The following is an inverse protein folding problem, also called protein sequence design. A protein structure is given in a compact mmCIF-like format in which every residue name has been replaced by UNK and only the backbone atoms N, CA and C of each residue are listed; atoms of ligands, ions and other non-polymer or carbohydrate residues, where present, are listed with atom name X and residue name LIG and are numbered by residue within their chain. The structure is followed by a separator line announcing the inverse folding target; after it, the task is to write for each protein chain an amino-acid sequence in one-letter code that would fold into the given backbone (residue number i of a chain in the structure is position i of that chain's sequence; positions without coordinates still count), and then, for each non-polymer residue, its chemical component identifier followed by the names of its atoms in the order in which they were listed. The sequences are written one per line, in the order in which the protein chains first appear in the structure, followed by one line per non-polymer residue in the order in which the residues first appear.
data_IF_412063640954
#
_entry.id   IF_412063640954
#
_cell.length_a   1.000
_cell.length_b   1.000
_cell.length_c   1.000
_cell.angle_alpha   90.00
_cell.angle_beta   90.00
_cell.angle_gamma   90.00
#
_symmetry.space_group_name_H-M   'P 1'
#
loop_
_entity.id
_entity.type
_entity.pdbx_description
1 polymer ?
#
# COMPACT_ATOMS: atom_id res chain seq x y z
N UNK A 1 -24.37 -4.07 -17.27
CA UNK A 1 -24.61 -3.11 -16.83
C UNK A 1 -23.98 -2.50 -16.03
N UNK A 2 -23.31 -2.95 -14.66
CA UNK A 2 -22.55 -2.46 -13.74
C UNK A 2 -21.05 -2.14 -14.33
N UNK A 3 -20.33 -2.90 -15.63
CA UNK A 3 -18.99 -2.33 -16.29
C UNK A 3 -19.31 -0.89 -16.60
N UNK A 4 -20.16 -0.96 -17.72
CA UNK A 4 -20.77 0.34 -18.43
C UNK A 4 -21.08 1.78 -17.58
N UNK A 5 -21.51 1.30 -15.97
CA UNK A 5 -22.47 2.57 -15.20
C UNK A 5 -20.88 3.02 -14.67
N UNK A 6 -20.09 1.80 -14.13
CA UNK A 6 -18.52 2.27 -13.87
C UNK A 6 -17.73 3.05 -14.90
N UNK A 7 -17.77 2.40 -16.22
CA UNK A 7 -17.01 3.33 -16.90
C UNK A 7 -17.26 4.61 -17.30
N UNK A 8 -19.14 5.17 -17.26
CA UNK A 8 -19.11 6.24 -17.30
C UNK A 8 -18.77 7.44 -15.94
N UNK A 9 -19.07 6.48 -14.91
CA UNK A 9 -18.64 7.24 -13.42
C UNK A 9 -17.61 7.82 -13.42
N UNK A 10 -16.72 6.99 -14.02
CA UNK A 10 -14.73 6.54 -13.81
C UNK A 10 -14.41 7.81 -14.91
N UNK A 11 -14.61 7.83 -15.89
CA UNK A 11 -14.66 8.57 -17.06
C UNK A 11 -15.08 10.68 -17.07
N UNK A 12 -16.17 10.40 -16.13
CA UNK A 12 -16.82 11.86 -15.37
C UNK A 12 -15.70 12.31 -14.59
N UNK A 13 -15.21 11.56 -13.47
CA UNK A 13 -14.77 12.00 -12.48
C UNK A 13 -12.88 11.65 -12.79
N UNK A 14 -12.51 11.25 -13.58
CA UNK A 14 -11.09 10.75 -13.50
C UNK A 14 -10.08 11.51 -13.29
N UNK A 15 -10.16 13.12 -13.40
CA UNK A 15 -9.46 14.02 -12.62
C UNK A 15 -9.78 14.12 -10.96
N UNK A 16 -10.52 13.09 -10.43
CA UNK A 16 -10.37 13.38 -8.99
C UNK A 16 -9.72 12.18 -8.57
N UNK A 17 -9.98 10.95 -9.19
CA UNK A 17 -9.17 9.41 -9.11
C UNK A 17 -8.07 9.78 -9.26
N UNK A 18 -7.15 10.55 -10.57
CA UNK A 18 -5.86 10.98 -10.30
C UNK A 18 -5.31 11.46 -9.00
N UNK A 19 -5.96 12.88 -9.09
CA UNK A 19 -5.55 13.35 -7.84
C UNK A 19 -5.72 12.58 -6.92
N UNK A 20 -6.21 11.66 -6.40
CA UNK A 20 -6.55 10.94 -5.12
C UNK A 20 -5.58 9.52 -5.39
N UNK A 21 -5.29 9.23 -6.49
CA UNK A 21 -4.16 8.22 -6.45
C UNK A 21 -2.96 8.31 -6.17
N UNK A 22 -2.15 9.62 -7.02
CA UNK A 22 -1.17 10.39 -6.39
C UNK A 22 -0.92 10.56 -5.18
N UNK A 23 -2.23 10.53 -4.41
CA UNK A 23 -1.74 10.85 -2.54
C UNK A 23 -1.67 9.56 -2.58
N UNK A 24 -2.31 8.51 -2.33
CA UNK A 24 -2.01 7.34 -2.47
C UNK A 24 -0.78 6.78 -2.69
N UNK A 25 -0.36 7.03 -3.93
CA UNK A 25 1.01 6.71 -4.32
C UNK A 25 1.92 7.02 -3.83
N UNK A 26 1.79 8.45 -3.04
CA UNK A 26 2.86 8.60 -2.20
C UNK A 26 2.91 7.73 -0.72
N UNK A 27 1.82 7.77 -0.59
CA UNK A 27 1.72 6.95 0.66
C UNK A 27 2.26 5.48 0.52
N UNK A 28 2.05 4.77 -0.56
CA UNK A 28 2.43 3.43 -0.54
C UNK A 28 3.89 3.21 -1.53
N UNK A 29 4.43 4.75 -2.10
CA UNK A 29 5.80 5.10 -1.79
C UNK A 29 6.88 4.38 -0.29
N UNK A 30 5.59 5.45 0.49
CA UNK A 30 6.53 5.40 1.55
C UNK A 30 6.58 4.53 2.55
N UNK A 31 5.31 3.35 2.66
CA UNK A 31 5.04 1.78 3.07
C UNK A 31 6.40 1.24 2.18
N UNK A 32 6.42 1.36 0.79
CA UNK A 32 7.12 0.27 0.44
C UNK A 32 8.10 0.95 0.45
N UNK A 33 8.90 2.14 0.84
CA UNK A 33 10.35 2.48 0.91
C UNK A 33 10.96 1.10 1.76
N UNK A 34 10.81 0.83 2.91
CA UNK A 34 11.62 -0.20 3.12
C UNK A 34 11.61 -1.81 2.34
N UNK A 35 11.02 -2.15 1.58
CA UNK A 35 10.40 -3.10 1.20
C UNK A 35 11.15 -2.63 -0.03
N UNK A 36 11.49 -1.95 -1.38
CA UNK A 36 12.07 -1.69 -2.09
C UNK A 36 13.38 -1.06 -2.06
N UNK A 37 13.80 -0.70 -1.18
CA UNK A 37 15.47 -0.09 -0.89
C UNK A 37 15.93 -0.53 0.14
N UNK A 38 15.33 -1.20 0.92
CA UNK A 38 16.48 -1.76 2.40
C UNK A 38 16.30 -0.43 2.87
N UNK A 39 16.36 0.88 3.05
CA UNK A 39 16.18 1.96 3.79
C UNK A 39 15.46 2.10 4.94
N UNK A 40 15.75 2.39 5.73
CA UNK A 40 14.77 2.38 7.15
C UNK A 40 13.97 3.49 7.61
N UNK A 41 12.86 3.93 7.67
CA UNK A 41 11.92 5.47 8.01
C UNK A 41 12.65 6.01 8.68
N UNK A 42 12.62 7.57 8.02
CA UNK A 42 13.14 8.60 9.23
C UNK A 42 12.17 8.31 10.11
N UNK A 43 12.28 10.22 11.14
CA UNK A 43 11.53 10.12 12.38
C UNK A 43 10.20 10.93 11.53
N UNK A 44 10.25 11.67 10.84
CA UNK A 44 9.32 12.49 9.72
C UNK A 44 8.53 11.44 9.14
N UNK A 45 8.82 10.58 8.79
CA UNK A 45 8.36 9.41 7.57
C UNK A 45 7.42 8.97 8.47
N UNK A 46 8.08 8.14 9.91
CA UNK A 46 7.08 7.58 10.56
C UNK A 46 6.12 8.72 10.81
N UNK A 47 6.00 9.78 11.08
CA UNK A 47 5.23 10.62 11.21
C UNK A 47 4.07 10.69 10.17
N UNK A 48 4.39 10.72 9.48
CA UNK A 48 3.13 10.98 8.27
C UNK A 48 2.45 9.53 8.03
N UNK A 49 3.06 8.61 7.90
CA UNK A 49 3.03 7.06 7.57
C UNK A 49 1.53 6.68 8.69
N UNK A 50 2.27 6.97 9.89
CA UNK A 50 1.20 6.73 10.89
C UNK A 50 -0.43 7.89 11.01
N UNK A 51 -0.11 9.27 10.11
CA UNK A 51 -0.70 10.21 10.31
C UNK A 51 -2.11 9.77 9.67
N UNK A 52 -1.73 9.15 7.83
CA UNK A 52 -2.46 8.27 7.01
C UNK A 52 -2.63 7.42 7.51
N UNK A 53 -2.42 6.22 7.97
CA UNK A 53 -2.65 4.70 8.33
C UNK A 53 -4.14 5.36 9.76
N UNK A 54 -3.85 6.46 10.20
CA UNK A 54 -5.36 6.53 11.03
C UNK A 54 -6.29 7.07 10.34
N UNK A 55 -6.14 8.02 9.50
CA UNK A 55 -7.35 8.45 8.40
C UNK A 55 -8.07 7.31 7.43
N UNK A 56 -7.11 6.93 7.20
CA UNK A 56 -7.59 5.08 6.56
C UNK A 56 -8.52 4.32 7.66
N UNK A 57 -8.05 3.94 8.92
CA UNK A 57 -8.91 3.60 9.86
C UNK A 57 -10.02 4.18 10.08
N UNK A 58 -10.50 5.46 10.31
CA UNK A 58 -11.49 5.80 10.08
C UNK A 58 -12.65 5.84 9.34
N UNK A 59 -11.97 5.85 8.05
CA UNK A 59 -12.99 5.59 7.01
C UNK A 59 -13.40 3.98 6.93
N UNK A 60 -12.55 3.40 7.33
CA UNK A 60 -12.82 2.04 7.30
C UNK A 60 -13.65 1.21 8.39
N UNK A 61 -14.98 1.53 9.38
CA UNK A 61 -15.33 1.26 10.29
C UNK A 61 -15.33 -0.36 10.27
N UNK A 62 -15.15 -1.01 9.76
CA UNK A 62 -15.22 -2.35 10.32
C UNK A 62 -13.78 -3.30 10.61
N UNK A 63 -13.09 -2.33 10.80
CA UNK A 63 -11.70 -2.41 11.28
C UNK A 63 -11.72 -2.55 13.06
N UNK A 64 -13.33 -1.53 13.51
CA UNK A 64 -13.77 -1.89 15.25
C UNK A 64 -14.09 -3.57 15.61
N UNK A 65 -14.18 -4.54 14.20
CA UNK A 65 -14.56 -5.72 14.59
C UNK A 65 -13.31 -6.09 15.41
N UNK A 66 -11.79 -6.04 14.81
CA UNK A 66 -11.38 -6.08 15.59
C UNK A 66 -10.71 -5.91 16.80
N UNK A 67 -11.30 -4.88 17.39
CA UNK A 67 -10.98 -4.71 18.74
C UNK A 67 -11.96 -5.08 19.69
N UNK A 68 -13.31 -5.86 18.87
CA UNK A 68 -14.02 -6.58 19.91
C UNK A 68 -13.33 -7.93 20.41
N UNK A 69 -13.85 -8.22 22.04
CA UNK A 69 -13.50 -9.68 22.38
C UNK A 69 -13.73 -10.75 21.56
N UNK A 70 -12.60 -11.51 21.51
CA UNK A 70 -12.76 -12.40 20.30
C UNK A 70 -12.15 -11.89 18.54
N UNK A 71 -12.32 -10.80 18.29
CA UNK A 71 -11.88 -10.07 17.14
C UNK A 71 -10.86 -10.32 16.58
N UNK A 72 -9.62 -10.48 17.19
CA UNK A 72 -8.27 -11.01 17.02
C UNK A 72 -8.19 -12.66 16.19
N UNK A 73 -9.57 -13.56 16.60
CA UNK A 73 -9.58 -14.68 15.77
C UNK A 73 -9.76 -14.42 14.32
N UNK A 74 -10.36 -13.51 14.09
CA UNK A 74 -10.30 -13.40 12.45
C UNK A 74 -8.80 -12.97 11.99
N UNK A 75 -8.08 -12.43 12.51
CA UNK A 75 -6.37 -11.87 12.43
C UNK A 75 -6.09 -12.94 11.19
N UNK A 76 -5.44 -14.98 11.80
CA UNK A 76 -5.19 -15.41 11.16
C UNK A 76 -6.24 -16.20 10.06
N UNK A 77 -6.83 -15.62 9.48
CA UNK A 77 -8.23 -15.82 8.44
C UNK A 77 -7.16 -14.74 7.61
N UNK A 78 -7.53 -13.31 8.02
CA UNK A 78 -6.87 -11.99 7.18
C UNK A 78 -5.71 -12.34 6.67
N UNK A 79 -4.72 -12.88 7.87
CA UNK A 79 -3.08 -12.95 7.30
C UNK A 79 -3.56 -13.83 6.09
N UNK A 80 -3.60 -15.27 6.09
CA UNK A 80 -3.59 -15.94 5.31
C UNK A 80 -4.12 -15.88 3.64
N UNK A 81 -5.18 -14.99 3.53
CA UNK A 81 -5.92 -14.21 2.38
C UNK A 81 -5.04 -13.02 1.97
N UNK A 82 -3.95 -12.50 3.22
CA UNK A 82 -3.44 -11.13 2.22
C UNK A 82 -1.88 -11.64 2.14
N UNK A 83 -1.28 -13.06 2.50
CA UNK A 83 0.15 -13.55 2.62
C UNK A 83 -0.15 -14.72 1.16
N UNK A 84 -1.18 -14.86 0.74
CA UNK A 84 -1.35 -15.80 -0.57
C UNK A 84 -0.22 -15.21 -1.72
N UNK A 85 0.45 -13.86 -1.75
CA UNK A 85 1.23 -13.70 -2.38
C UNK A 85 2.86 -14.21 -2.14
N UNK A 86 2.68 -15.51 -2.17
CA UNK A 86 3.93 -16.39 -2.07
C UNK A 86 5.49 -16.15 -2.89
N UNK A 87 5.03 -15.18 -3.83
CA UNK A 87 6.55 -14.68 -4.64
C UNK A 87 7.17 -13.61 -3.85
N UNK A 88 8.55 -13.63 -3.87
CA UNK A 88 9.31 -13.22 -3.48
C UNK A 88 10.24 -12.55 -4.42
N UNK A 89 9.94 -11.54 -4.43
CA UNK A 89 10.59 -10.47 -5.57
C UNK A 89 11.72 -10.78 -5.36
N UNK A 90 12.77 -11.51 -6.54
CA UNK A 90 14.63 -11.52 -6.71
C UNK A 90 14.88 -10.08 -6.44
N UNK A 91 15.90 -9.60 -5.43
CA UNK A 91 16.36 -8.25 -5.82
C UNK A 91 17.34 -8.06 -6.64
N UNK A 92 16.73 -7.24 -7.70
CA UNK A 92 17.47 -6.93 -8.61
C UNK A 92 18.95 -6.78 -8.03
N UNK A 93 19.67 -7.12 -8.39
CA UNK A 93 21.15 -7.01 -8.51
C UNK A 93 21.64 -5.94 -9.42
N UNK A 94 21.46 -4.59 -8.61
CA UNK A 94 21.95 -3.17 -9.60
C UNK A 94 23.79 -3.46 -8.59
N UNK A 95 24.18 -4.06 -9.20
CA UNK A 95 25.50 -3.89 -9.61
C UNK A 95 26.13 -4.50 -10.92
N UNK A 96 25.90 -4.15 -12.05
CA UNK A 96 27.22 -3.79 -12.70
C UNK A 96 27.73 -2.73 -12.62
N UNK A 97 28.70 -3.28 -12.38
CA UNK A 97 30.12 -2.74 -12.35
C UNK A 97 30.43 -2.32 -14.35
N UNK A 98 30.34 -0.60 -14.47
CA UNK A 98 30.73 -0.51 -16.09
C UNK A 98 32.24 -0.94 -16.19
N UNK A 99 32.74 -2.25 -16.86
CA UNK A 99 33.91 -2.53 -16.85
C UNK A 99 34.56 -1.62 -17.95
N UNK A 100 35.29 -0.61 -16.86
CA UNK A 100 36.58 -0.26 -17.44
C UNK A 100 37.53 -0.79 -18.05
N UNK A 101 37.48 -0.77 -18.98
CA UNK A 101 38.65 -1.75 -20.31
C UNK A 101 39.09 -1.15 -21.69
N UNK A 102 40.50 -0.82 -21.33
CA UNK A 102 40.97 -0.24 -22.38
C UNK A 102 40.55 -0.30 -23.33
#
# INVERSE_FOLDING_TARGET
MIRSFLRKQLLKNQALFFREAERISGFLYLLMKQRNTGETWTPEEKREIKKQLKYLAMYIPILVIFLLPGGSLFIPFLAEVMDRRKVPRRPTLQSVPLKTGD
#
